data_IF_660677085936
#
_entry.id   IF_660677085936
#
_cell.length_a   1.000
_cell.length_b   1.000
_cell.length_c   1.000
_cell.angle_alpha   90.00
_cell.angle_beta   90.00
_cell.angle_gamma   90.00
#
_symmetry.space_group_name_H-M   'P 1'
#
loop_
_entity.id
_entity.type
_entity.pdbx_description
1 polymer ?
#
# COMPACT_ATOMS: atom_id res chain seq x y z
N UNK A 1 -27.45 -12.18 8.65
CA UNK A 1 -26.22 -12.03 8.03
C UNK A 1 -26.00 -10.90 8.91
N UNK A 2 -24.66 -11.35 9.75
CA UNK A 2 -24.17 -10.55 10.74
C UNK A 2 -22.99 -9.65 9.53
N UNK A 3 -23.12 -8.23 10.17
CA UNK A 3 -22.19 -6.98 9.67
C UNK A 3 -21.14 -7.31 10.62
N UNK A 4 -19.95 -8.20 10.22
CA UNK A 4 -18.95 -8.18 11.49
C UNK A 4 -17.93 -6.99 10.80
N UNK A 5 -18.80 -5.90 10.72
CA UNK A 5 -17.58 -4.53 11.02
C UNK A 5 -17.19 -4.28 12.59
N UNK A 6 -15.95 -5.10 13.02
CA UNK A 6 -15.47 -4.32 13.77
C UNK A 6 -14.26 -3.93 13.34
N UNK A 7 -14.51 -2.50 13.07
CA UNK A 7 -13.83 -1.46 12.72
C UNK A 7 -13.07 -0.89 14.19
N UNK A 8 -13.12 -1.62 15.53
CA UNK A 8 -12.63 -1.44 16.89
C UNK A 8 -13.04 -2.69 17.81
N UNK A 9 -12.28 -3.43 18.54
CA UNK A 9 -12.78 -3.64 19.59
C UNK A 9 -13.54 -2.79 20.72
N UNK A 10 -14.44 -3.01 21.00
CA UNK A 10 -15.34 -1.70 21.94
C UNK A 10 -14.28 -1.59 23.17
N UNK A 11 -12.96 -2.52 23.42
CA UNK A 11 -12.02 -2.08 24.53
C UNK A 11 -10.93 -1.52 23.99
N UNK A 12 -10.56 -1.34 22.54
CA UNK A 12 -9.38 -0.89 21.71
C UNK A 12 -9.98 0.30 20.97
N UNK A 13 -9.88 1.07 21.03
CA UNK A 13 -10.31 2.48 20.11
C UNK A 13 -9.48 3.12 18.87
N UNK A 14 -8.16 2.41 19.96
CA UNK A 14 -6.78 2.87 19.47
C UNK A 14 -6.46 2.15 18.34
N UNK A 15 -6.74 0.87 17.92
CA UNK A 15 -6.35 -0.01 17.14
C UNK A 15 -7.37 -0.58 16.20
N UNK A 16 -7.14 -0.41 14.99
CA UNK A 16 -8.03 -0.70 13.63
C UNK A 16 -7.47 -2.25 13.14
N UNK A 17 -8.23 -3.35 12.89
CA UNK A 17 -7.21 -4.72 12.48
C UNK A 17 -8.67 -4.58 11.00
N UNK A 18 -7.49 -4.53 10.11
CA UNK A 18 -8.39 -5.17 8.47
C UNK A 18 -7.72 -6.09 8.22
N UNK A 19 -8.81 -7.34 7.35
CA UNK A 19 -8.23 -8.22 6.82
C UNK A 19 -8.52 -8.33 5.48
N UNK A 20 -7.78 -8.75 4.50
CA UNK A 20 -7.91 -8.78 3.05
C UNK A 20 -9.58 -8.74 2.52
N UNK A 21 -9.97 -9.63 3.37
CA UNK A 21 -11.49 -10.05 2.93
C UNK A 21 -12.68 -8.59 2.93
N UNK A 22 -11.75 -7.55 3.89
CA UNK A 22 -12.33 -5.77 4.27
C UNK A 22 -12.13 -5.28 3.33
N UNK A 23 -10.74 -5.51 2.62
CA UNK A 23 -10.31 -4.57 1.46
C UNK A 23 -10.85 -4.79 0.75
N UNK A 24 -11.83 -5.48 0.30
CA UNK A 24 -12.36 -6.39 -0.43
C UNK A 24 -13.70 -5.14 -0.93
N UNK A 25 -14.39 -4.92 0.02
CA UNK A 25 -15.37 -4.55 0.78
C UNK A 25 -15.21 -2.85 0.48
N UNK A 26 -13.86 -2.11 0.75
CA UNK A 26 -13.63 -0.73 0.62
C UNK A 26 -13.48 -0.03 -0.74
N UNK A 27 -14.01 0.75 -1.16
CA UNK A 27 -13.60 1.58 -2.51
C UNK A 27 -11.81 1.34 -2.54
N UNK A 28 -11.54 1.03 -3.82
CA UNK A 28 -10.15 1.10 -4.31
C UNK A 28 -10.09 1.26 -5.82
N UNK A 29 -8.93 1.38 -6.29
CA UNK A 29 -8.67 2.47 -7.43
C UNK A 29 -8.23 1.38 -8.56
N UNK A 30 -8.58 0.23 -8.57
CA UNK A 30 -8.50 -0.83 -9.26
C UNK A 30 -7.87 -1.85 -8.71
N UNK A 31 -7.11 -1.98 -7.57
CA UNK A 31 -6.27 -2.76 -6.51
C UNK A 31 -6.46 -2.43 -5.41
N UNK A 32 -6.50 -3.44 -4.21
CA UNK A 32 -6.83 -3.95 -3.16
C UNK A 32 -5.48 -2.95 -2.24
N UNK A 33 -5.88 -1.61 -1.81
CA UNK A 33 -5.03 -1.04 -1.10
C UNK A 33 -4.69 -0.83 0.26
N UNK A 34 -3.96 -1.83 1.20
CA UNK A 34 -3.67 -1.52 2.31
C UNK A 34 -3.90 -0.23 3.43
N UNK A 35 -2.72 0.41 2.84
CA UNK A 35 -2.52 1.74 3.22
C UNK A 35 -3.47 2.57 2.93
N UNK A 36 -4.09 2.68 2.05
CA UNK A 36 -5.15 3.45 1.13
C UNK A 36 -6.38 3.53 2.03
N UNK A 37 -6.96 2.08 2.14
CA UNK A 37 -7.65 1.57 3.12
C UNK A 37 -7.67 2.29 4.64
N UNK A 38 -6.51 2.36 5.50
CA UNK A 38 -6.70 2.89 6.58
C UNK A 38 -7.11 4.17 6.57
N UNK A 39 -6.58 5.21 5.20
CA UNK A 39 -6.85 6.77 5.31
C UNK A 39 -8.05 7.09 5.24
N UNK A 40 -9.10 6.01 5.03
CA UNK A 40 -10.54 6.00 4.93
C UNK A 40 -11.01 6.13 6.21
N UNK A 41 -10.12 5.85 7.31
CA UNK A 41 -10.77 5.28 8.75
C UNK A 41 -10.36 6.48 9.51
N UNK A 42 -11.40 6.90 10.83
CA UNK A 42 -11.37 8.04 11.85
C UNK A 42 -9.88 8.18 12.22
N UNK A 43 -9.10 9.41 12.10
CA UNK A 43 -8.14 10.04 12.70
C UNK A 43 -7.04 9.41 11.75
N UNK A 44 -7.07 9.40 10.54
CA UNK A 44 -6.04 8.91 9.81
C UNK A 44 -6.31 9.36 8.67
N UNK A 45 -5.30 10.63 7.51
CA UNK A 45 -5.62 10.98 6.57
C UNK A 45 -4.03 10.71 5.43
N UNK A 46 -4.81 10.88 4.38
CA UNK A 46 -3.44 10.99 3.30
C UNK A 46 -3.00 12.44 3.01
N UNK A 47 -1.51 12.48 2.52
CA UNK A 47 -1.24 13.91 1.89
C UNK A 47 -1.88 14.35 1.10
N UNK A 48 -2.45 13.29 0.37
CA UNK A 48 -3.12 13.89 -1.22
C UNK A 48 -3.48 12.55 -1.88
N UNK A 49 -4.39 12.32 -3.01
CA UNK A 49 -5.34 11.35 -3.38
C UNK A 49 -4.36 10.17 -3.69
N UNK A 50 -2.52 10.74 -4.17
CA UNK A 50 -1.62 9.79 -4.76
C UNK A 50 -0.79 9.46 -3.98
N UNK A 51 -0.93 9.70 -2.53
CA UNK A 51 -0.28 9.39 -1.29
C UNK A 51 -0.45 7.85 -0.57
N UNK A 52 0.48 6.82 -0.22
CA UNK A 52 0.25 5.97 0.32
C UNK A 52 0.59 6.32 1.72
N UNK A 53 1.51 7.39 1.90
CA UNK A 53 1.60 7.64 3.62
C UNK A 53 0.33 7.96 4.22
N UNK A 54 0.87 7.77 6.13
CA UNK A 54 -0.50 7.74 6.59
C UNK A 54 -0.07 8.90 7.24
N UNK A 55 -0.99 9.89 7.80
CA UNK A 55 -1.37 11.36 8.52
C UNK A 55 -1.95 10.57 9.93
N UNK A 56 -1.18 10.07 10.89
CA UNK A 56 -2.56 9.67 11.95
C UNK A 56 -2.55 10.57 13.07
N UNK A 57 -2.81 11.18 13.26
CA UNK A 57 -3.78 11.66 14.70
C UNK A 57 -2.90 13.04 14.38
N UNK A 58 -2.44 13.62 13.39
CA UNK A 58 -1.40 14.70 12.84
C UNK A 58 0.07 14.02 13.20
N UNK A 59 0.46 13.36 13.30
CA UNK A 59 1.59 13.03 12.86
C UNK A 59 2.20 12.34 11.70
N UNK A 60 3.24 12.98 11.40
CA UNK A 60 3.44 12.89 9.28
C UNK A 60 3.66 11.15 9.21
N UNK A 61 4.01 11.08 7.88
CA UNK A 61 4.58 9.52 7.44
C UNK A 61 5.59 9.16 8.17
N UNK A 62 6.58 9.90 8.57
CA UNK A 62 7.92 9.24 8.71
C UNK A 62 7.90 9.08 10.46
N UNK A 63 7.13 9.84 10.77
CA UNK A 63 6.64 9.27 12.40
C UNK A 63 5.66 7.85 12.47
N UNK A 64 5.79 7.16 11.16
CA UNK A 64 5.09 6.17 11.45
C UNK A 64 5.37 5.03 12.13
N UNK A 65 5.82 4.14 12.57
CA UNK A 65 6.63 2.67 12.40
C UNK A 65 5.78 1.67 11.94
N UNK A 66 6.42 0.63 10.75
CA UNK A 66 6.00 -0.09 9.50
C UNK A 66 6.52 -1.56 10.07
N UNK A 67 5.54 -2.43 10.20
CA UNK A 67 6.26 -3.65 10.48
C UNK A 67 5.32 -4.64 9.57
N UNK A 68 6.65 -5.62 9.09
CA UNK A 68 6.34 -7.04 8.08
C UNK A 68 6.38 -8.13 8.87
N UNK A 69 5.81 -8.50 9.64
CA UNK A 69 5.85 -10.12 10.28
C UNK A 69 7.39 -9.49 11.10
N UNK A 70 7.03 -8.67 12.02
CA UNK A 70 8.26 -7.99 12.82
C UNK A 70 9.61 -7.25 12.38
N UNK A 71 9.50 -7.11 11.22
CA UNK A 71 11.12 -6.31 10.03
C UNK A 71 10.53 -5.09 10.04
N UNK A 72 11.10 -3.55 10.22
CA UNK A 72 10.75 -2.66 9.78
C UNK A 72 10.96 -2.21 8.56
N UNK A 73 10.08 -2.01 8.15
CA UNK A 73 10.02 -1.48 6.82
C UNK A 73 10.19 -0.06 6.45
N UNK A 74 10.69 0.71 5.76
CA UNK A 74 11.24 2.02 5.62
C UNK A 74 10.51 2.52 4.38
N UNK A 75 10.48 1.72 3.62
CA UNK A 75 9.72 2.17 2.23
C UNK A 75 8.38 1.51 1.95
N UNK A 76 7.55 2.05 1.63
CA UNK A 76 5.87 1.78 1.70
C UNK A 76 4.83 1.51 0.62
N UNK A 77 5.92 2.38 -0.65
CA UNK A 77 5.24 2.63 -1.54
C UNK A 77 6.27 2.42 -2.95
N UNK A 78 5.14 2.03 -4.06
CA UNK A 78 5.67 2.59 -5.50
C UNK A 78 5.14 3.26 -6.39
N UNK A 79 5.93 3.93 -7.35
CA UNK A 79 5.16 4.48 -8.34
C UNK A 79 4.80 6.18 -7.56
N UNK A 80 5.69 6.52 -6.98
CA UNK A 80 6.07 8.10 -5.78
C UNK A 80 4.56 7.90 -5.09
N UNK A 81 4.20 7.16 -4.14
CA UNK A 81 3.00 7.04 -3.64
C UNK A 81 1.74 6.26 -3.82
N UNK A 82 1.85 6.00 -5.61
CA UNK A 82 0.25 5.46 -6.20
C UNK A 82 -0.08 4.13 -5.71
N UNK A 83 0.92 2.85 -5.70
CA UNK A 83 0.42 1.94 -5.08
C UNK A 83 1.28 1.59 -3.25
N UNK A 84 0.87 0.60 -2.65
CA UNK A 84 1.42 0.42 -1.51
C UNK A 84 2.23 -0.66 -1.91
N UNK A 85 3.21 -0.73 -1.25
CA UNK A 85 4.52 -1.99 -1.13
C UNK A 85 4.25 -3.55 -0.76
N UNK A 86 2.71 -2.84 0.02
CA UNK A 86 2.30 -4.34 0.08
C UNK A 86 1.11 -5.33 -0.55
N UNK A 87 1.37 -6.16 -1.41
CA UNK A 87 0.39 -7.25 -1.63
C UNK A 87 -0.62 -7.95 -0.63
N UNK A 88 -1.66 -7.39 -1.21
CA UNK A 88 -3.12 -7.94 -0.23
C UNK A 88 -2.77 -9.59 -0.28
N UNK A 89 -2.30 -9.79 -1.48
CA UNK A 89 -3.07 -11.92 -1.41
C UNK A 89 -1.94 -12.53 -0.70
N UNK A 90 -0.87 -11.74 -0.26
CA UNK A 90 0.42 -12.26 0.79
C UNK A 90 0.37 -11.75 2.36
N UNK A 91 -1.03 -11.17 2.69
CA UNK A 91 -1.50 -10.50 3.71
C UNK A 91 -2.53 -11.90 4.44
N UNK A 92 -1.87 -11.74 5.74
CA UNK A 92 -3.29 -12.09 6.53
C UNK A 92 -3.96 -11.60 7.09
N UNK A 93 -3.24 -10.50 7.99
CA UNK A 93 -4.14 -9.50 8.28
C UNK A 93 -2.99 -8.23 8.45
N UNK A 94 -3.93 -7.08 9.02
CA UNK A 94 -2.81 -5.53 9.40
C UNK A 94 -3.94 -5.22 10.70
N UNK A 95 -2.55 -4.55 11.10
CA UNK A 95 -3.34 -3.56 12.57
C UNK A 95 -2.35 -2.40 12.46
N UNK A 96 -3.33 -1.17 12.50
CA UNK A 96 -2.74 -0.20 12.82
C UNK A 96 -3.36 0.43 14.27
N UNK A 97 -2.35 0.61 14.98
CA UNK A 97 -1.93 1.52 16.28
C UNK A 97 -2.28 2.86 16.03
N UNK A 98 -2.85 3.42 16.41
CA UNK A 98 -3.36 4.79 16.10
C UNK A 98 -2.25 5.85 17.43
N UNK A 99 -2.41 5.16 18.65
CA UNK A 99 -1.78 5.40 19.63
C UNK A 99 -2.20 4.62 20.94
N UNK A 100 -1.36 4.36 22.16
CA UNK A 100 -1.42 3.31 23.21
C UNK A 100 -0.84 1.93 22.87
N UNK A 101 0.32 1.90 21.80
CA UNK A 101 1.10 1.03 21.33
C UNK A 101 1.83 0.19 22.66
N UNK A 102 1.87 -1.08 22.75
CA UNK A 102 2.62 -1.74 23.72
C UNK A 102 4.44 -0.88 23.72
N UNK A 103 5.29 -1.30 24.96
CA UNK A 103 6.18 -0.39 25.23
C UNK A 103 6.97 -1.66 24.17
N UNK A 104 7.03 -2.77 23.81
CA UNK A 104 8.46 -3.41 22.49
C UNK A 104 8.21 -2.80 21.44
N UNK A 105 7.39 -2.08 21.42
CA UNK A 105 7.12 -0.87 19.81
C UNK A 105 8.03 0.52 20.06
N UNK A 106 9.69 0.35 19.31
CA UNK A 106 9.89 1.67 19.45
C UNK A 106 10.48 2.29 18.51
N UNK A 107 11.15 3.79 18.33
CA UNK A 107 12.16 4.53 17.41
C UNK A 107 10.73 5.11 16.29
N UNK A 108 9.65 5.52 16.78
CA UNK A 108 8.73 6.79 15.88
C UNK A 108 7.65 6.57 16.99
N UNK A 109 7.49 7.78 16.75
CA UNK A 109 6.18 8.93 17.23
C UNK A 109 4.62 8.52 17.50
N UNK A 110 3.99 8.30 16.03
CA UNK A 110 2.98 8.88 15.94
C UNK A 110 1.81 7.36 15.84
N UNK A 111 2.76 6.41 15.27
CA UNK A 111 1.57 5.44 15.27
C UNK A 111 2.43 4.27 14.65
N UNK A 112 1.99 2.46 14.68
CA UNK A 112 2.45 1.22 14.48
C UNK A 112 1.59 0.33 13.80
N UNK A 113 1.81 0.35 12.37
CA UNK A 113 1.34 -0.52 11.17
C UNK A 113 1.84 -1.93 11.65
N UNK A 114 1.48 -2.84 12.04
CA UNK A 114 2.12 -4.13 11.77
C UNK A 114 1.04 -5.34 11.28
N UNK A 115 1.51 -5.55 10.05
CA UNK A 115 0.95 -6.39 9.15
C UNK A 115 2.20 -7.90 9.23
N UNK A 116 0.92 -8.53 8.72
CA UNK A 116 0.99 -10.21 8.88
C UNK A 116 1.03 -10.95 7.65
N UNK A 117 1.86 -11.71 7.23
CA UNK A 117 2.28 -12.42 6.26
C UNK A 117 1.26 -13.51 6.23
N UNK A 118 0.68 -13.89 5.17
CA UNK A 118 -0.45 -14.92 5.11
C UNK A 118 0.79 -16.69 5.04
N UNK A 119 0.23 -16.96 5.62
CA UNK A 119 0.50 -18.65 5.83
C UNK A 119 -0.12 -19.45 4.93
N UNK A 120 1.15 -20.49 4.36
CA UNK A 120 -0.07 -21.44 3.46
C UNK A 120 -1.19 -22.54 4.43
N UNK A 121 -1.88 -23.07 2.87
CA UNK A 121 -2.99 -24.00 3.60
C UNK A 121 -2.16 -25.05 3.71
N UNK A 122 -2.05 -25.71 4.95
CA UNK A 122 -1.37 -27.08 5.10
C UNK A 122 -2.02 -28.14 4.43
N UNK A 123 -2.96 -28.30 4.24
CA UNK A 123 -4.40 -29.22 3.81
C UNK A 123 -4.16 -28.92 2.28
N UNK A 124 -4.43 -28.32 1.48
CA UNK A 124 -5.12 -28.37 0.55
C UNK A 124 -3.92 -27.31 -0.65
N UNK A 125 -3.61 -27.26 -2.05
CA UNK A 125 -3.03 -26.91 -2.86
C UNK A 125 -3.92 -25.74 -2.93
N UNK A 126 -3.59 -24.40 -3.14
CA UNK A 126 -4.59 -22.97 -3.31
C UNK A 126 -4.01 -22.38 -3.67
N UNK A 127 -4.65 -21.96 -5.59
CA UNK A 127 -4.39 -20.73 -6.17
C UNK A 127 -5.18 -20.07 -6.28
N UNK A 128 -4.66 -18.05 -7.04
CA UNK A 128 -5.47 -17.55 -7.20
C UNK A 128 -4.80 -15.86 -7.54
N UNK A 129 -5.59 -15.32 -7.86
CA UNK A 129 -5.36 -14.18 -8.66
C UNK A 129 -6.13 -13.09 -8.80
N UNK A 130 -5.86 -11.70 -9.21
CA UNK A 130 -6.45 -10.89 -9.85
C UNK A 130 -5.90 -10.15 -10.48
N UNK A 131 -6.69 -9.74 -11.80
CA UNK A 131 -6.31 -8.70 -12.74
C UNK A 131 -7.23 -7.42 -12.41
N UNK A 132 -6.40 -6.21 -12.88
CA UNK A 132 -7.02 -4.96 -13.21
C UNK A 132 -6.51 -4.43 -14.35
N UNK A 133 -6.76 -3.06 -14.12
CA UNK A 133 -6.56 -2.43 -15.81
C UNK A 133 -5.10 -1.96 -15.31
N UNK A 134 -4.86 -2.10 -14.17
CA UNK A 134 -3.39 -1.14 -13.47
C UNK A 134 -2.45 -2.54 -13.33
N UNK A 135 -2.63 -3.36 -12.30
CA UNK A 135 -1.68 -4.59 -12.06
C UNK A 135 -2.38 -5.99 -12.39
N UNK A 136 -1.37 -6.89 -12.35
CA UNK A 136 -2.16 -8.33 -12.27
C UNK A 136 -1.29 -8.41 -11.04
N UNK A 137 -2.04 -9.80 -9.96
CA UNK A 137 -1.84 -9.91 -8.79
C UNK A 137 -2.13 -12.06 -8.73
N UNK A 138 -0.87 -12.38 -8.98
CA UNK A 138 -1.20 -14.18 -8.63
C UNK A 138 -0.35 -14.53 -7.02
N UNK A 139 -1.36 -15.62 -6.54
CA UNK A 139 -0.67 -16.39 -5.58
C UNK A 139 -0.80 -18.01 -5.45
N UNK A 140 -0.10 -18.90 -4.77
CA UNK A 140 -0.29 -19.62 -4.53
C UNK A 140 0.61 -20.35 -3.57
N UNK A 141 -0.66 -21.14 -2.41
CA UNK A 141 -0.31 -22.10 -1.58
C UNK A 141 0.06 -23.38 -1.65
N UNK A 142 1.37 -23.66 -1.05
CA UNK A 142 1.57 -24.92 -1.53
C UNK A 142 1.71 -25.61 -0.02
N UNK A 143 0.96 -26.88 0.26
CA UNK A 143 1.08 -27.53 1.73
C UNK A 143 2.52 -28.75 1.14
N UNK A 144 3.34 -28.69 2.18
CA UNK A 144 4.99 -29.17 2.01
C UNK A 144 4.87 -30.73 3.18
N UNK A 145 4.29 -31.46 2.65
CA UNK A 145 3.86 -32.39 3.43
C UNK A 145 2.91 -32.21 4.76
N UNK A 146 2.81 -32.58 5.80
CA UNK A 146 1.99 -32.89 7.11
C UNK A 146 1.97 -31.70 8.19
N UNK A 147 3.21 -30.78 7.93
CA UNK A 147 3.93 -30.15 8.77
C UNK A 147 4.32 -28.50 8.45
N UNK A 148 4.63 -28.30 6.78
CA UNK A 148 5.09 -27.21 6.16
C UNK A 148 4.57 -26.74 5.28
N UNK A 149 4.23 -25.35 5.02
CA UNK A 149 3.16 -24.90 4.07
C UNK A 149 4.17 -23.69 3.50
N UNK A 150 3.96 -23.38 2.10
CA UNK A 150 4.85 -22.28 1.70
C UNK A 150 3.69 -21.35 0.82
N UNK A 151 4.03 -19.66 1.00
CA UNK A 151 2.86 -19.21 -0.14
C UNK A 151 3.90 -18.33 -1.07
N UNK A 152 3.10 -18.29 -2.25
CA UNK A 152 4.32 -17.76 -3.10
C UNK A 152 2.82 -16.53 -3.81
N UNK A 153 3.52 -15.09 -3.89
CA UNK A 153 2.60 -14.16 -4.31
C UNK A 153 3.24 -13.39 -5.66
N UNK A 154 3.34 -12.67 -6.41
CA UNK A 154 3.97 -12.15 -7.73
C UNK A 154 2.49 -11.04 -7.93
N UNK A 155 3.28 -10.25 -8.15
CA UNK A 155 2.39 -8.35 -8.65
C UNK A 155 3.35 -8.17 -9.48
N UNK A 156 2.46 -7.85 -10.44
CA UNK A 156 3.30 -6.71 -11.42
C UNK A 156 2.58 -5.70 -12.01
N UNK A 157 2.98 -4.42 -12.15
CA UNK A 157 2.28 -3.06 -12.80
C UNK A 157 2.01 -3.41 -14.12
N UNK A 158 1.48 -2.89 -14.83
CA UNK A 158 1.76 -2.91 -16.91
C UNK A 158 1.13 -1.76 -16.54
N UNK A 159 1.79 -1.38 -18.26
CA UNK A 159 1.60 -0.10 -18.94
C UNK A 159 -0.10 -0.20 -19.79
N UNK A 160 -1.03 0.09 -19.64
CA UNK A 160 -1.67 0.65 -20.35
C UNK A 160 -2.24 1.64 -20.90
N UNK A 161 -2.82 2.20 -22.38
CA UNK A 161 -3.68 3.74 -22.10
C UNK A 161 -4.15 4.05 -21.35
N UNK A 162 -4.61 3.52 -20.46
CA UNK A 162 -5.33 4.25 -19.34
C UNK A 162 -4.91 4.62 -18.05
N UNK A 163 -3.55 4.05 -17.87
CA UNK A 163 -2.52 4.49 -17.22
C UNK A 163 -1.80 5.42 -17.29
N UNK A 164 -1.30 5.50 -19.06
CA UNK A 164 -0.77 7.35 -19.11
C UNK A 164 -1.61 8.03 -18.70
N UNK A 165 -3.02 8.36 -18.93
CA UNK A 165 -4.04 9.23 -18.95
C UNK A 165 -4.31 9.19 -17.01
N UNK A 166 -4.20 8.20 -16.89
CA UNK A 166 -4.54 8.44 -14.67
C UNK A 166 -3.31 9.21 -14.05
N UNK A 167 -1.99 8.82 -14.79
CA UNK A 167 -0.77 9.29 -14.45
C UNK A 167 -0.31 10.63 -14.59
N UNK A 168 -1.12 11.09 -15.79
CA UNK A 168 -0.93 12.51 -16.16
C UNK A 168 -1.32 12.91 -15.27
N UNK A 169 -2.93 12.76 -15.15
CA UNK A 169 -4.17 13.41 -14.40
C UNK A 169 -3.37 13.71 -13.02
N UNK A 170 -2.80 13.03 -12.37
CA UNK A 170 -2.17 13.26 -11.33
C UNK A 170 -0.77 13.65 -11.30
N UNK A 171 -0.06 14.04 -12.19
CA UNK A 171 1.47 14.55 -12.00
C UNK A 171 0.67 15.87 -12.22
N UNK A 172 -0.62 16.30 -13.25
CA UNK A 172 -1.24 18.04 -13.15
C UNK A 172 -1.45 18.17 -12.01
N UNK A 173 -1.80 17.38 -11.18
CA UNK A 173 -2.70 18.07 -9.72
C UNK A 173 -1.38 18.18 -8.70
N UNK A 174 0.25 17.98 -8.97
CA UNK A 174 1.12 17.68 -8.20
C UNK A 174 2.17 19.01 -8.43
N UNK A 175 1.79 19.30 -9.83
CA UNK A 175 2.72 20.65 -10.58
C UNK A 175 1.36 21.70 -10.56
N UNK A 176 0.59 22.07 -9.92
CA UNK A 176 -0.39 23.23 -9.51
C UNK A 176 -0.12 23.66 -8.19
N UNK A 177 1.06 23.48 -7.11
CA UNK A 177 1.66 23.72 -5.98
C UNK A 177 2.76 23.98 -5.98
N UNK A 178 3.46 24.45 -6.99
CA UNK A 178 5.33 24.78 -7.22
C UNK A 178 4.64 26.08 -7.93
N UNK A 179 4.24 27.28 -7.38
CA UNK A 179 4.68 28.59 -8.33
C UNK A 179 6.12 29.03 -7.79
N UNK A 180 7.00 28.41 -8.84
CA UNK A 180 8.56 28.83 -8.96
C UNK A 180 8.21 30.24 -9.66
N UNK A 181 8.73 31.59 -9.39
CA UNK A 181 8.95 32.38 -10.16
C UNK A 181 10.23 31.99 -11.37
N UNK A 182 9.64 31.86 -12.77
CA UNK A 182 10.64 31.61 -13.70
C UNK A 182 11.66 33.46 -13.53
N UNK A 183 12.74 32.83 -13.30
CA UNK A 183 13.86 33.78 -13.92
C UNK A 183 14.07 33.77 -15.15
N UNK A 184 14.24 35.08 -15.96
CA UNK A 184 14.14 35.49 -17.44
C UNK A 184 15.26 34.78 -17.85
N UNK A 185 15.04 33.97 -18.52
CA UNK A 185 16.03 33.51 -19.51
C UNK A 185 16.58 34.60 -20.98
N UNK A 186 16.51 35.19 -21.16
CA UNK A 186 16.60 36.11 -22.76
C UNK A 186 18.45 34.66 -23.41
N UNK A 187 17.73 34.12 -24.28
CA UNK A 187 18.83 33.73 -25.03
C UNK A 187 18.04 32.88 -26.58
N UNK A 188 18.36 33.46 -27.88
CA UNK A 188 17.81 33.28 -28.90
C UNK A 188 18.26 31.52 -28.68
N UNK A 189 17.65 30.42 -28.40
CA UNK A 189 18.28 29.39 -28.99
C UNK A 189 16.97 28.04 -29.03
N UNK A 190 16.38 27.95 -29.62
CA UNK A 190 15.13 26.88 -29.70
C UNK A 190 15.23 25.75 -28.99
N UNK A 191 15.57 25.56 -27.77
CA UNK A 191 15.66 24.39 -27.66
C UNK A 191 14.19 23.21 -27.81
N UNK A 192 14.06 22.32 -28.17
CA UNK A 192 13.30 21.50 -28.04
C UNK A 192 13.43 21.06 -27.27
N UNK A 193 12.27 21.33 -26.09
CA UNK A 193 11.54 20.47 -24.81
C UNK A 193 10.87 19.02 -25.12
N UNK A 194 12.09 18.47 -25.18
CA UNK A 194 11.79 17.01 -25.47
C UNK A 194 10.75 16.68 -24.28
N UNK A 195 9.69 16.50 -24.30
CA UNK A 195 8.94 15.33 -23.44
C UNK A 195 9.75 14.49 -22.97
N UNK A 196 10.14 13.78 -22.22
CA UNK A 196 10.95 12.97 -21.72
C UNK A 196 9.46 12.22 -21.27
N UNK A 197 9.06 11.19 -21.55
CA UNK A 197 7.73 10.46 -21.17
C UNK A 197 8.28 9.04 -20.35
N UNK A 198 8.55 9.74 -19.12
CA UNK A 198 8.85 8.74 -17.70
C UNK A 198 8.05 7.82 -17.60
N UNK A 199 8.56 6.49 -18.19
CA UNK A 199 7.61 5.22 -17.86
C UNK A 199 8.18 4.67 -16.91
N UNK A 200 7.79 4.03 -15.80
CA UNK A 200 7.95 3.47 -14.88
C UNK A 200 6.90 2.33 -14.49
N UNK A 201 7.42 0.97 -13.75
CA UNK A 201 6.20 -0.18 -13.18
C UNK A 201 7.07 -0.76 -12.10
N UNK A 202 6.40 -1.40 -11.61
CA UNK A 202 7.17 -2.41 -10.34
C UNK A 202 6.81 -4.01 -10.47
N UNK A 203 7.43 -4.18 -9.82
CA UNK A 203 7.29 -6.40 -9.84
C UNK A 203 7.59 -6.36 -8.15
N UNK A 204 6.50 -7.21 -7.46
CA UNK A 204 6.92 -7.27 -6.15
C UNK A 204 6.77 -9.10 -6.19
N UNK A 205 7.69 -9.93 -5.59
CA UNK A 205 7.65 -10.91 -5.13
C UNK A 205 7.40 -11.11 -3.69
N UNK A 206 6.51 -11.94 -3.35
CA UNK A 206 6.73 -12.57 -1.66
C UNK A 206 6.52 -14.12 -1.90
N UNK A 207 7.35 -14.51 -0.15
CA UNK A 207 7.44 -15.77 -0.14
C UNK A 207 7.96 -15.98 1.30
N UNK A 208 6.41 -16.87 1.69
CA UNK A 208 6.86 -17.34 2.96
C UNK A 208 6.76 -19.16 2.93
N UNK A 209 7.48 -19.18 4.09
CA UNK A 209 7.56 -20.81 4.76
C UNK A 209 7.04 -21.03 6.17
N UNK A 210 6.25 -21.30 6.51
CA UNK A 210 5.85 -21.77 8.15
C UNK A 210 5.88 -22.98 8.05
#
# INVERSE_FOLDING_TARGET
VRQDVVLARKEDVSVIKMTPKKLEQLPNLGERDVMRSFQLMPGVSAANESSSGLYVRGGTPDQNLVLYDGFTVYHVDHLYGFFSAFNSNALKDVQLYKGGFESRFGGRLSSVTEITGKEGNQKKFNMGGDFSLLSMNVFVEIPIGDKFSSVIAFRRSYKGPIYDKIFEKFNKSSSSSSTQPSAPSGGPGGGRTQETKVTSFFYDLNGKFT
#
